data_IF_823984758062
#
_entry.id   IF_823984758062
#
_cell.length_a   1.000
_cell.length_b   1.000
_cell.length_c   1.000
_cell.angle_alpha   90.00
_cell.angle_beta   90.00
_cell.angle_gamma   90.00
#
_symmetry.space_group_name_H-M   'P 1'
#
loop_
_entity.id
_entity.type
_entity.pdbx_description
1 polymer ?
#
# COMPACT_ATOMS: atom_id res chain seq x y z
N UNK A 1 -41.05 33.76 -62.47
CA UNK A 1 -42.31 33.40 -61.64
C UNK A 1 -41.70 33.43 -60.16
N UNK A 2 -41.86 34.53 -59.71
CA UNK A 2 -42.73 34.91 -58.15
C UNK A 2 -42.53 33.36 -57.30
N UNK A 3 -41.88 33.20 -56.30
CA UNK A 3 -42.64 33.95 -55.18
C UNK A 3 -41.74 34.05 -53.89
N UNK A 4 -41.98 35.31 -53.66
CA UNK A 4 -41.29 35.49 -51.98
C UNK A 4 -42.27 34.85 -51.22
N UNK A 5 -41.79 34.78 -49.97
CA UNK A 5 -42.59 34.57 -48.42
C UNK A 5 -41.46 34.52 -47.06
N UNK A 6 -41.88 35.77 -46.88
CA UNK A 6 -41.44 36.07 -45.60
C UNK A 6 -42.08 35.44 -44.69
N UNK A 7 -41.34 34.92 -43.62
CA UNK A 7 -41.67 35.16 -42.44
C UNK A 7 -41.02 35.24 -40.83
N UNK A 8 -41.66 36.70 -40.61
CA UNK A 8 -40.80 37.05 -39.49
C UNK A 8 -41.34 36.11 -38.09
N UNK A 9 -40.52 35.68 -36.73
CA UNK A 9 -41.21 34.57 -36.01
C UNK A 9 -40.12 35.19 -35.18
N UNK A 10 -40.50 35.66 -34.25
CA UNK A 10 -40.45 35.84 -32.82
C UNK A 10 -39.39 35.49 -31.75
N UNK A 11 -38.10 36.43 -31.80
CA UNK A 11 -37.05 35.99 -30.80
C UNK A 11 -38.31 36.10 -29.30
N UNK A 12 -38.21 35.23 -28.60
CA UNK A 12 -38.89 34.97 -27.05
C UNK A 12 -37.66 34.58 -26.19
N UNK A 13 -37.08 35.93 -25.73
CA UNK A 13 -36.28 36.20 -24.43
C UNK A 13 -36.65 35.73 -23.54
N UNK A 14 -36.47 34.31 -22.99
CA UNK A 14 -37.30 33.64 -21.49
C UNK A 14 -35.87 34.09 -20.46
N UNK A 15 -35.85 35.25 -19.35
CA UNK A 15 -35.46 35.64 -18.28
C UNK A 15 -34.99 33.98 -17.94
N UNK A 16 -33.74 33.21 -18.01
CA UNK A 16 -33.54 32.49 -16.33
C UNK A 16 -33.15 33.28 -15.78
N UNK A 17 -33.99 33.84 -14.86
CA UNK A 17 -33.45 34.37 -13.25
C UNK A 17 -32.81 33.48 -12.74
N UNK A 18 -31.35 33.70 -12.82
CA UNK A 18 -30.63 32.79 -11.38
C UNK A 18 -30.25 32.92 -10.21
N UNK A 19 -30.87 31.82 -9.19
CA UNK A 19 -30.89 31.87 -8.22
C UNK A 19 -29.80 30.95 -7.96
N UNK A 20 -28.76 30.53 -8.56
CA UNK A 20 -27.61 29.26 -8.47
C UNK A 20 -26.62 29.37 -8.09
N UNK A 21 -26.29 30.59 -7.31
CA UNK A 21 -25.04 31.02 -6.64
C UNK A 21 -25.08 30.66 -5.13
N UNK A 22 -26.47 30.31 -4.77
CA UNK A 22 -26.21 30.23 -3.07
C UNK A 22 -26.50 28.54 -2.69
N UNK A 23 -26.33 28.10 -3.69
CA UNK A 23 -26.71 26.33 -3.47
C UNK A 23 -25.53 25.92 -3.73
N UNK A 24 -24.38 26.53 -4.46
CA UNK A 24 -22.94 26.05 -4.59
C UNK A 24 -22.15 26.01 -3.90
N UNK A 25 -22.01 27.10 -2.25
CA UNK A 25 -21.53 27.30 -1.39
C UNK A 25 -21.69 26.08 -0.52
N UNK A 26 -23.11 25.86 -0.46
CA UNK A 26 -23.31 24.60 0.25
C UNK A 26 -23.50 23.01 0.09
N UNK A 27 -23.31 23.04 -1.56
CA UNK A 27 -23.16 22.08 -1.59
C UNK A 27 -21.16 21.38 -1.99
N UNK A 28 -20.39 22.42 -2.06
CA UNK A 28 -19.06 22.42 -2.06
C UNK A 28 -18.70 22.09 -0.50
N UNK A 29 -19.24 22.81 0.16
CA UNK A 29 -18.91 22.16 1.98
C UNK A 29 -19.44 20.76 2.06
N UNK A 30 -20.83 20.11 1.35
CA UNK A 30 -20.86 18.94 1.95
C UNK A 30 -19.73 18.49 0.86
N UNK A 31 -19.52 17.91 0.32
CA UNK A 31 -18.05 17.61 -0.56
C UNK A 31 -16.63 17.52 -0.12
N UNK A 32 -16.39 18.73 0.59
CA UNK A 32 -15.75 19.22 1.16
C UNK A 32 -15.25 17.69 2.42
N UNK A 33 -16.31 17.99 2.95
CA UNK A 33 -16.81 17.26 4.46
C UNK A 33 -16.94 15.57 4.65
N UNK A 34 -17.32 15.46 3.39
CA UNK A 34 -17.44 14.48 2.26
C UNK A 34 -16.05 14.02 2.21
N UNK A 35 -15.11 14.20 1.60
CA UNK A 35 -13.89 14.18 1.54
C UNK A 35 -12.93 13.89 2.77
N UNK A 36 -12.89 14.81 3.51
CA UNK A 36 -12.25 14.77 4.69
C UNK A 36 -13.23 13.31 5.56
N UNK A 37 -13.60 13.02 5.57
CA UNK A 37 -14.24 12.41 6.69
C UNK A 37 -13.80 10.45 5.86
N UNK A 38 -13.78 11.06 4.41
CA UNK A 38 -13.38 9.78 3.82
C UNK A 38 -11.89 8.99 3.59
N UNK A 39 -11.07 10.73 3.78
CA UNK A 39 -9.32 10.09 4.14
C UNK A 39 -9.66 9.52 6.01
N UNK A 40 -9.88 10.20 6.43
CA UNK A 40 -10.23 9.98 7.77
C UNK A 40 -10.61 8.26 8.42
N UNK A 41 -11.54 7.87 7.32
CA UNK A 41 -11.86 6.53 7.33
C UNK A 41 -10.66 5.66 6.15
N UNK A 42 -9.51 6.45 5.01
CA UNK A 42 -8.72 5.35 5.05
C UNK A 42 -7.73 6.02 5.75
N UNK A 43 -7.42 6.35 6.28
CA UNK A 43 -6.41 6.31 7.70
C UNK A 43 -6.22 5.32 8.43
N UNK A 44 -7.34 5.43 9.44
CA UNK A 44 -7.83 4.27 9.89
C UNK A 44 -7.78 3.13 10.00
N UNK A 45 -8.41 2.80 8.62
CA UNK A 45 -8.55 1.36 7.59
C UNK A 45 -7.03 1.25 7.35
N UNK A 46 -6.23 1.53 6.93
CA UNK A 46 -4.20 1.55 6.78
C UNK A 46 -3.73 1.90 8.09
N UNK A 47 -4.35 2.07 9.07
CA UNK A 47 -3.49 1.85 10.35
C UNK A 47 -3.94 0.21 10.75
N UNK A 48 -5.34 0.01 11.02
CA UNK A 48 -5.72 -1.47 11.06
C UNK A 48 -5.18 -1.89 10.53
N UNK A 49 -4.73 -2.21 8.64
CA UNK A 49 -4.36 -3.10 7.94
C UNK A 49 -2.77 -3.35 8.54
N UNK A 50 -2.22 -2.00 8.58
CA UNK A 50 -0.60 -2.18 9.02
C UNK A 50 -0.65 -2.80 10.56
N UNK A 51 -1.57 -2.48 11.41
CA UNK A 51 -1.25 -3.59 12.49
C UNK A 51 -1.69 -4.74 12.63
N UNK A 52 -2.47 -5.24 11.53
CA UNK A 52 -2.48 -6.86 11.09
C UNK A 52 -1.59 -7.11 10.63
N UNK A 53 -1.21 -6.35 9.71
CA UNK A 53 0.35 -6.89 8.93
C UNK A 53 1.59 -6.08 9.06
N UNK A 54 2.14 -5.71 10.34
CA UNK A 54 2.87 -4.52 10.52
C UNK A 54 4.31 -4.26 9.46
N UNK A 55 4.49 -6.06 8.61
CA UNK A 55 5.46 -5.85 7.62
C UNK A 55 5.11 -6.36 6.56
N UNK A 56 4.06 -5.96 6.26
CA UNK A 56 3.95 -6.33 4.64
C UNK A 56 4.64 -5.38 3.75
N UNK A 57 5.68 -5.86 2.88
CA UNK A 57 6.17 -5.58 2.08
C UNK A 57 5.72 -5.51 0.65
N UNK A 58 5.56 -4.22 0.18
CA UNK A 58 4.98 -3.72 -1.40
C UNK A 58 5.96 -4.62 -1.90
N UNK A 59 4.96 -5.97 -2.61
CA UNK A 59 5.15 -6.20 -4.17
C UNK A 59 5.48 -7.70 -3.50
N UNK A 60 5.89 -7.75 -2.15
CA UNK A 60 5.33 -9.66 -1.88
C UNK A 60 3.52 -9.74 -2.10
N UNK A 61 3.24 -10.80 -2.63
CA UNK A 61 1.84 -10.95 -2.25
C UNK A 61 1.77 -12.00 -1.34
N UNK A 62 0.90 -12.14 -0.63
CA UNK A 62 0.25 -13.34 0.67
C UNK A 62 1.24 -14.53 0.14
N UNK A 63 2.34 -14.07 1.10
CA UNK A 63 3.43 -15.50 1.93
C UNK A 63 2.62 -16.99 1.74
N UNK A 64 2.26 -17.74 1.12
CA UNK A 64 1.76 -18.88 1.16
C UNK A 64 2.50 -20.54 1.36
N UNK A 65 3.67 -20.20 0.86
CA UNK A 65 4.85 -21.26 0.53
C UNK A 65 6.06 -21.14 1.57
N UNK A 66 7.10 -21.98 1.52
CA UNK A 66 7.89 -22.34 2.17
C UNK A 66 9.19 -21.29 1.73
N UNK A 67 8.94 -21.52 0.31
CA UNK A 67 9.72 -21.22 -0.74
C UNK A 67 9.72 -19.49 -0.95
N UNK A 68 8.48 -18.69 -0.72
CA UNK A 68 8.61 -17.79 -0.98
C UNK A 68 8.59 -16.90 0.27
N UNK A 69 8.23 -17.50 1.52
CA UNK A 69 8.98 -17.27 2.94
C UNK A 69 10.54 -16.94 3.13
N UNK A 70 10.89 -17.83 2.16
CA UNK A 70 12.68 -17.67 2.51
C UNK A 70 12.95 -16.40 1.53
N UNK A 71 12.33 -16.44 0.55
CA UNK A 71 12.37 -15.17 -0.53
C UNK A 71 12.34 -13.72 0.09
N UNK A 72 11.26 -13.68 0.30
CA UNK A 72 10.71 -12.67 1.38
C UNK A 72 11.60 -12.13 2.67
N UNK A 73 12.10 -13.36 3.34
CA UNK A 73 12.84 -13.47 4.56
C UNK A 73 14.15 -12.32 3.97
N UNK A 74 14.92 -13.16 2.66
CA UNK A 74 15.99 -13.13 2.55
C UNK A 74 16.17 -11.55 2.17
N UNK A 75 15.15 -11.70 1.10
CA UNK A 75 15.14 -9.73 0.50
C UNK A 75 15.20 -8.87 1.97
N UNK A 76 14.55 -9.42 2.59
CA UNK A 76 14.34 -8.12 4.12
C UNK A 76 15.70 -8.15 5.23
N UNK A 77 16.44 -9.72 5.30
CA UNK A 77 17.45 -9.66 5.65
C UNK A 77 18.93 -8.71 5.13
N UNK A 78 18.63 -8.63 3.56
CA UNK A 78 19.83 -7.71 2.67
C UNK A 78 19.29 -6.21 2.85
N UNK A 79 17.95 -5.85 3.32
CA UNK A 79 18.17 -4.89 2.93
C UNK A 79 18.40 -4.03 4.75
N UNK A 80 17.68 -5.04 5.61
CA UNK A 80 18.41 -4.94 6.72
C UNK A 80 20.26 -4.36 7.43
N UNK A 81 20.26 -5.51 6.94
CA UNK A 81 22.00 -5.86 6.64
C UNK A 81 22.93 -4.54 6.01
N UNK A 82 22.34 -3.57 4.88
CA UNK A 82 23.04 -2.94 4.36
C UNK A 82 23.25 -3.10 2.76
N UNK A 83 23.95 -1.66 2.57
CA UNK A 83 24.25 -1.99 1.09
C UNK A 83 25.83 -3.11 1.08
N UNK A 84 25.52 -3.94 -0.09
CA UNK A 84 26.56 -4.95 -0.59
C UNK A 84 26.25 -5.89 0.31
N UNK A 85 25.47 -6.39 1.08
CA UNK A 85 25.15 -7.51 2.33
C UNK A 85 24.28 -8.62 1.29
N UNK A 86 24.93 -9.79 1.19
CA UNK A 86 24.52 -11.06 0.47
C UNK A 86 23.63 -11.94 1.47
N UNK A 87 23.00 -12.74 0.99
CA UNK A 87 22.73 -13.98 1.50
C UNK A 87 23.44 -15.23 1.78
N UNK A 88 24.25 -15.49 2.42
CA UNK A 88 24.83 -16.97 2.48
C UNK A 88 24.43 -18.54 2.40
N UNK A 89 24.65 -18.89 1.77
CA UNK A 89 23.90 -20.32 1.75
C UNK A 89 22.19 -20.22 1.01
N UNK A 90 20.87 -21.51 1.44
CA UNK A 90 19.68 -21.17 1.35
C UNK A 90 19.17 -21.27 2.17
N UNK A 91 18.50 -19.97 2.74
CA UNK A 91 17.79 -19.92 4.17
C UNK A 91 16.58 -21.29 4.39
N UNK A 92 16.37 -21.20 5.24
CA UNK A 92 15.32 -22.52 6.18
C UNK A 92 14.50 -22.02 6.31
N UNK A 93 13.17 -22.39 5.61
CA UNK A 93 11.79 -21.97 6.30
C UNK A 93 11.23 -23.62 6.92
N UNK A 94 10.83 -23.24 7.88
CA UNK A 94 9.86 -24.33 8.69
C UNK A 94 8.53 -23.45 9.60
N UNK A 95 7.98 -24.35 9.02
CA UNK A 95 6.09 -24.26 9.41
C UNK A 95 5.84 -23.90 10.70
N UNK A 96 4.89 -23.24 11.10
CA UNK A 96 4.40 -22.47 12.41
C UNK A 96 3.38 -22.66 12.29
N UNK A 97 2.22 -22.52 13.37
CA UNK A 97 0.60 -22.20 13.64
C UNK A 97 -0.06 -21.56 12.87
N UNK A 98 0.77 -20.45 12.44
CA UNK A 98 0.17 -18.75 11.99
C UNK A 98 1.01 -18.45 10.25
N UNK A 99 1.96 -19.41 9.80
CA UNK A 99 2.88 -19.19 8.82
C UNK A 99 4.66 -19.91 8.81
N UNK A 100 5.31 -18.95 8.79
CA UNK A 100 6.61 -19.52 8.28
C UNK A 100 7.64 -18.67 9.46
N UNK A 101 8.66 -19.80 10.47
CA UNK A 101 10.01 -19.23 10.38
C UNK A 101 11.45 -19.37 9.83
N UNK A 102 12.17 -18.53 9.07
CA UNK A 102 12.77 -18.60 8.09
C UNK A 102 14.49 -18.61 8.95
N UNK A 103 15.58 -19.23 9.19
CA UNK A 103 16.68 -19.28 9.37
C UNK A 103 17.60 -19.31 7.96
N UNK A 104 18.41 -18.18 8.10
CA UNK A 104 19.63 -18.33 7.08
C UNK A 104 20.71 -17.19 7.82
N UNK A 105 21.31 -16.85 6.91
CA UNK A 105 23.16 -15.83 7.16
C UNK A 105 23.23 -14.96 6.04
N UNK A 106 23.27 -14.18 6.54
CA UNK A 106 23.56 -12.44 5.90
C UNK A 106 24.90 -11.88 5.92
N UNK A 107 25.61 -11.53 5.07
CA UNK A 107 26.92 -10.93 5.24
C UNK A 107 27.19 -9.88 3.73
N UNK A 108 28.51 -9.14 3.99
CA UNK A 108 28.72 -8.60 5.37
C UNK A 108 28.04 -7.73 6.43
N UNK A 109 28.13 -7.99 7.57
CA UNK A 109 26.86 -7.18 8.80
C UNK A 109 27.91 -6.85 9.40
N UNK A 110 28.64 -5.62 10.27
CA UNK A 110 29.11 -4.85 11.48
C UNK A 110 30.82 -5.13 11.02
N UNK A 111 31.02 -5.84 9.92
CA UNK A 111 32.46 -5.93 9.79
C UNK A 111 32.82 -7.58 10.26
N UNK A 112 31.62 -8.53 10.34
CA UNK A 112 31.45 -10.00 10.10
C UNK A 112 31.33 -10.23 8.69
N UNK A 113 31.35 -11.46 8.40
CA UNK A 113 31.86 -12.00 7.27
C UNK A 113 30.48 -12.42 6.96
N UNK A 114 29.90 -13.00 7.96
CA UNK A 114 28.36 -14.01 8.08
C UNK A 114 27.83 -13.57 9.72
N UNK A 115 26.43 -13.07 9.68
CA UNK A 115 25.65 -12.88 10.67
C UNK A 115 24.28 -14.09 10.42
N UNK A 116 23.58 -14.69 11.60
CA UNK A 116 22.88 -15.81 11.43
C UNK A 116 21.82 -13.88 11.46
N UNK A 117 20.64 -14.84 10.86
CA UNK A 117 19.24 -14.19 10.82
C UNK A 117 17.58 -14.86 11.10
N UNK A 118 17.19 -14.67 11.67
CA UNK A 118 15.59 -15.32 12.18
C UNK A 118 14.65 -13.98 11.45
N UNK A 119 13.77 -14.77 10.68
CA UNK A 119 12.58 -14.11 10.35
C UNK A 119 11.40 -14.90 10.71
N UNK A 120 10.61 -13.89 10.91
CA UNK A 120 9.08 -14.48 10.74
C UNK A 120 7.89 -14.16 10.23
N UNK A 121 7.25 -15.20 8.96
CA UNK A 121 6.44 -14.84 8.30
C UNK A 121 4.89 -15.12 9.07
N UNK A 122 4.41 -14.11 9.15
CA UNK A 122 2.67 -14.55 9.66
C UNK A 122 1.65 -14.22 8.94
N UNK A 123 0.73 -14.89 8.87
CA UNK A 123 -0.43 -14.13 7.95
C UNK A 123 -0.61 -13.90 6.67
N UNK A 124 0.42 -14.18 6.16
CA UNK A 124 1.12 -13.84 4.85
C UNK A 124 1.82 -12.80 4.65
N UNK A 125 2.54 -12.12 5.93
CA UNK A 125 3.33 -11.59 5.65
C UNK A 125 4.53 -11.37 6.72
N UNK A 126 5.74 -10.67 6.33
CA UNK A 126 6.64 -11.12 7.07
C UNK A 126 6.72 -10.16 8.43
N UNK A 127 6.62 -10.65 9.45
CA UNK A 127 5.87 -9.98 10.80
C UNK A 127 7.37 -9.54 11.42
N UNK A 128 8.60 -9.83 11.79
CA UNK A 128 9.69 -9.18 11.79
C UNK A 128 11.07 -10.37 11.80
N UNK A 129 12.70 -9.82 11.59
CA UNK A 129 13.35 -9.96 11.57
C UNK A 129 14.62 -9.92 12.65
N UNK A 130 15.21 -10.61 13.11
CA UNK A 130 16.37 -10.37 13.90
C UNK A 130 17.46 -10.91 13.15
N UNK A 131 18.70 -9.81 13.10
CA UNK A 131 19.78 -10.19 12.81
C UNK A 131 20.96 -10.08 13.72
N UNK A 132 21.28 -11.65 14.47
CA UNK A 132 22.46 -11.54 15.55
C UNK A 132 23.75 -11.47 15.40
N UNK A 133 24.14 -10.57 15.86
CA UNK A 133 25.87 -10.68 15.67
C UNK A 133 26.73 -11.38 16.69
N UNK A 134 26.17 -11.96 17.97
CA UNK A 134 26.66 -12.56 18.93
C UNK A 134 25.97 -14.26 19.09
N UNK A 135 25.02 -14.68 17.87
CA UNK A 135 25.09 -16.05 17.89
C UNK A 135 26.04 -16.72 17.11
#
# INVERSE_FOLDING_TARGET
MRMTMMMAGGVVMLGFALPAMAQSGRELRRAADAAIVSEIARDRQAERDAKRQPYASPGYGPISTAGAASSACAAKAREQAGPGAAILGKPRASSMSTGWEVEGEVGPYGGLRSVPFICSVRNGSVSGILIDPER
#
